data_IF_024380383255
#
_entry.id   IF_024380383255
#
_cell.length_a   1.000
_cell.length_b   1.000
_cell.length_c   1.000
_cell.angle_alpha   90.00
_cell.angle_beta   90.00
_cell.angle_gamma   90.00
#
_symmetry.space_group_name_H-M   'P 1'
#
loop_
_entity.id
_entity.type
_entity.pdbx_description
1 polymer ?
#
# COMPACT_ATOMS: atom_id res chain seq x y z
N UNK A 1 1.59 -26.29 -17.82
CA UNK A 1 2.35 -25.38 -18.55
C UNK A 1 3.37 -25.61 -19.87
N UNK A 2 2.95 -25.82 -20.76
CA UNK A 2 4.25 -25.42 -21.84
C UNK A 2 5.57 -24.47 -21.78
N UNK A 3 4.80 -23.02 -21.21
CA UNK A 3 5.58 -22.21 -20.96
C UNK A 3 6.38 -21.83 -19.55
N UNK A 4 6.09 -22.72 -18.57
CA UNK A 4 6.49 -22.39 -17.67
C UNK A 4 8.12 -22.70 -17.41
N UNK A 5 9.22 -21.77 -17.55
CA UNK A 5 10.39 -22.03 -17.26
C UNK A 5 11.29 -22.56 -15.87
N UNK A 6 10.48 -21.82 -15.00
CA UNK A 6 11.15 -21.74 -13.80
C UNK A 6 9.78 -21.79 -12.75
N UNK A 7 9.69 -22.15 -11.79
CA UNK A 7 9.28 -22.20 -10.42
C UNK A 7 9.88 -21.96 -9.23
N UNK A 8 9.95 -20.53 -8.61
CA UNK A 8 10.88 -20.36 -7.55
C UNK A 8 10.30 -20.68 -6.15
N UNK A 9 10.84 -21.03 -5.20
CA UNK A 9 10.26 -21.24 -3.79
C UNK A 9 10.78 -20.26 -2.97
N UNK A 10 10.06 -19.68 -2.69
CA UNK A 10 10.33 -18.74 -1.57
C UNK A 10 9.84 -19.69 -0.10
N UNK A 11 10.80 -19.52 0.77
CA UNK A 11 10.71 -20.34 1.88
C UNK A 11 10.21 -19.22 3.30
N UNK A 12 9.49 -19.60 3.73
CA UNK A 12 8.63 -19.13 5.05
C UNK A 12 9.19 -19.51 6.31
N UNK A 13 9.66 -20.47 6.32
CA UNK A 13 10.44 -20.49 7.47
C UNK A 13 12.08 -21.52 7.69
N UNK A 14 13.00 -21.08 8.48
CA UNK A 14 13.81 -21.70 8.05
C UNK A 14 14.10 -23.32 8.06
N UNK A 15 13.25 -24.12 8.62
CA UNK A 15 13.62 -25.17 8.20
C UNK A 15 12.74 -25.90 6.43
N UNK A 16 12.63 -24.94 6.04
CA UNK A 16 11.95 -24.89 4.68
C UNK A 16 12.97 -25.08 3.35
N UNK A 17 14.16 -24.64 3.43
CA UNK A 17 15.32 -25.24 2.77
C UNK A 17 15.93 -26.26 2.64
N UNK A 18 15.54 -27.20 3.71
CA UNK A 18 16.21 -28.60 3.48
C UNK A 18 15.27 -29.44 3.05
N UNK A 19 14.09 -28.81 2.33
CA UNK A 19 12.95 -30.14 2.29
C UNK A 19 13.09 -30.50 0.96
N UNK A 20 12.96 -31.59 0.29
CA UNK A 20 12.88 -31.94 -1.14
C UNK A 20 11.62 -31.47 -1.97
N UNK A 21 12.01 -30.85 -2.96
CA UNK A 21 11.49 -30.47 -3.82
C UNK A 21 11.53 -30.76 -5.54
N UNK A 22 12.33 -32.04 -5.16
CA UNK A 22 11.95 -32.99 -6.57
C UNK A 22 11.30 -33.00 -7.34
N UNK A 23 9.59 -33.26 -6.58
CA UNK A 23 8.56 -33.16 -7.34
C UNK A 23 7.82 -32.33 -7.87
N UNK A 24 8.27 -30.89 -7.52
CA UNK A 24 8.03 -29.71 -8.47
C UNK A 24 9.20 -29.56 -9.75
N UNK A 25 8.52 -29.68 -10.78
CA UNK A 25 9.01 -29.51 -12.03
C UNK A 25 9.50 -28.29 -11.93
N UNK A 26 10.85 -27.94 -12.64
CA UNK A 26 11.63 -26.69 -13.02
C UNK A 26 11.50 -25.93 -11.34
N UNK A 27 11.52 -26.25 -10.20
CA UNK A 27 11.53 -25.46 -9.39
C UNK A 27 13.42 -24.81 -8.44
N UNK A 28 13.25 -24.04 -7.61
CA UNK A 28 14.46 -23.83 -7.25
C UNK A 28 14.09 -23.19 -6.16
N UNK A 29 15.01 -22.73 -4.87
CA UNK A 29 14.94 -21.92 -3.83
C UNK A 29 15.36 -20.47 -4.25
N UNK A 30 14.57 -19.74 -3.48
CA UNK A 30 14.71 -18.13 -3.49
C UNK A 30 16.46 -18.03 -4.11
N UNK A 31 17.30 -18.17 -2.70
CA UNK A 31 18.49 -17.88 -2.74
C UNK A 31 19.12 -18.84 -3.53
N UNK A 32 18.77 -19.71 -4.05
CA UNK A 32 20.13 -20.32 -5.20
C UNK A 32 19.49 -19.82 -6.54
N UNK A 33 18.18 -19.25 -6.64
CA UNK A 33 18.08 -18.61 -7.68
C UNK A 33 18.69 -17.32 -7.80
N UNK A 34 18.67 -16.39 -6.79
CA UNK A 34 19.65 -14.93 -6.70
C UNK A 34 20.78 -15.13 -6.84
N UNK A 35 21.56 -16.16 -6.21
CA UNK A 35 23.08 -16.89 -6.82
C UNK A 35 23.34 -16.69 -8.59
N UNK A 36 22.28 -16.87 -9.18
CA UNK A 36 22.31 -17.34 -10.63
C UNK A 36 22.23 -15.83 -11.11
N UNK A 37 21.73 -14.77 -10.73
CA UNK A 37 21.68 -13.77 -11.01
C UNK A 37 23.13 -12.71 -10.75
N UNK A 38 23.80 -13.53 -9.91
CA UNK A 38 25.55 -13.01 -9.41
C UNK A 38 26.23 -12.44 -11.22
N UNK A 39 27.21 -11.62 -10.78
CA UNK A 39 28.19 -11.39 -11.91
C UNK A 39 29.78 -12.56 -11.29
N UNK A 40 30.83 -12.95 -12.40
CA UNK A 40 31.52 -13.89 -11.63
C UNK A 40 32.25 -13.44 -10.78
N UNK A 41 32.02 -11.93 -10.32
CA UNK A 41 33.06 -11.48 -8.92
C UNK A 41 32.08 -11.65 -7.82
N UNK A 42 30.82 -12.31 -7.69
CA UNK A 42 29.47 -12.01 -6.89
C UNK A 42 29.18 -10.77 -6.40
N UNK A 43 29.03 -9.80 -7.38
CA UNK A 43 28.46 -8.65 -7.83
C UNK A 43 26.88 -8.89 -8.17
N UNK A 44 26.12 -8.19 -8.14
CA UNK A 44 24.74 -8.02 -8.62
C UNK A 44 24.89 -6.80 -9.75
N UNK A 45 24.40 -7.38 -10.45
CA UNK A 45 24.83 -6.47 -11.93
C UNK A 45 23.54 -5.02 -11.72
N UNK A 46 24.16 -4.11 -12.49
CA UNK A 46 23.40 -2.90 -12.44
C UNK A 46 22.11 -3.25 -13.10
N UNK A 47 20.98 -2.50 -11.90
CA UNK A 47 19.39 -2.92 -12.83
C UNK A 47 19.34 -2.02 -14.15
N UNK A 48 18.54 -2.58 -15.46
CA UNK A 48 18.52 -1.81 -16.18
C UNK A 48 17.15 -1.68 -16.60
N UNK A 49 16.81 -0.85 -16.87
CA UNK A 49 15.02 0.04 -17.00
C UNK A 49 14.95 0.34 -18.36
N UNK A 50 14.09 -0.18 -19.27
CA UNK A 50 13.64 0.30 -20.01
C UNK A 50 13.22 0.92 -20.46
N UNK A 51 13.78 1.97 -21.85
CA UNK A 51 12.63 3.44 -21.92
C UNK A 51 11.69 2.93 -22.37
N UNK A 52 10.40 3.45 -22.47
CA UNK A 52 9.14 3.67 -22.65
C UNK A 52 8.67 4.84 -23.37
N UNK A 53 7.39 4.27 -24.42
CA UNK A 53 6.64 5.92 -24.67
C UNK A 53 6.10 5.98 -22.92
N UNK A 54 5.59 7.42 -23.86
CA UNK A 54 4.40 7.82 -22.76
C UNK A 54 2.92 6.88 -22.80
N UNK A 55 2.86 6.33 -23.85
CA UNK A 55 1.40 5.42 -24.23
C UNK A 55 1.77 4.00 -24.10
N UNK A 56 3.02 3.44 -23.50
CA UNK A 56 3.23 2.19 -22.63
C UNK A 56 2.34 1.93 -21.85
N UNK A 57 2.08 0.41 -21.78
CA UNK A 57 0.95 -0.34 -20.56
C UNK A 57 2.54 -0.61 -19.12
N UNK A 58 1.66 -0.27 -18.39
CA UNK A 58 2.25 -0.65 -16.91
C UNK A 58 1.26 -1.34 -15.99
N UNK A 59 0.59 -1.18 -16.06
CA UNK A 59 -0.28 -2.41 -15.11
C UNK A 59 -1.82 -2.20 -15.95
N UNK A 60 -2.87 -3.60 -15.38
CA UNK A 60 -4.03 -3.76 -15.71
C UNK A 60 -4.45 -3.69 -14.19
N UNK A 61 -5.79 -3.05 -14.05
CA UNK A 61 -6.46 -3.34 -12.92
C UNK A 61 -8.19 -3.84 -13.61
N UNK A 62 -8.37 -4.70 -13.25
CA UNK A 62 -9.81 -5.42 -13.30
C UNK A 62 -10.40 -5.16 -12.16
N UNK A 63 -11.56 -4.12 -12.79
CA UNK A 63 -12.82 -3.67 -12.00
C UNK A 63 -14.42 -4.44 -11.93
N UNK A 64 -14.97 -5.24 -11.01
CA UNK A 64 -16.24 -5.59 -11.41
C UNK A 64 -17.09 -4.76 -11.28
N UNK A 65 -17.70 -4.51 -12.96
CA UNK A 65 -18.70 -4.08 -13.91
C UNK A 65 -20.13 -4.45 -13.53
N UNK A 66 -21.15 -3.70 -13.57
CA UNK A 66 -22.59 -3.91 -12.96
C UNK A 66 -22.79 -5.07 -13.87
N UNK A 67 -22.69 -4.99 -15.28
CA UNK A 67 -22.94 -5.68 -15.99
C UNK A 67 -21.65 -6.51 -16.67
N UNK A 68 -21.67 -7.86 -16.83
CA UNK A 68 -20.66 -8.45 -17.82
C UNK A 68 -19.04 -8.87 -16.99
N UNK A 69 -18.42 -9.72 -17.94
CA UNK A 69 -17.34 -10.00 -17.68
C UNK A 69 -16.63 -8.76 -16.89
N UNK A 70 -15.52 -8.74 -15.84
CA UNK A 70 -14.57 -7.59 -15.38
C UNK A 70 -14.12 -6.95 -16.39
N UNK A 71 -13.92 -5.71 -16.32
CA UNK A 71 -13.05 -4.62 -17.09
C UNK A 71 -11.82 -4.01 -17.03
N UNK A 72 -10.92 -4.86 -18.09
CA UNK A 72 -9.68 -4.49 -17.98
C UNK A 72 -9.28 -3.31 -18.49
N UNK A 73 -8.96 -2.41 -16.92
CA UNK A 73 -8.50 -0.95 -17.38
C UNK A 73 -6.65 -1.19 -17.38
N UNK A 74 -6.24 -0.35 -18.30
CA UNK A 74 -4.93 -0.44 -18.69
C UNK A 74 -4.19 1.11 -18.57
N UNK A 75 -3.38 1.00 -17.35
CA UNK A 75 -3.02 1.96 -17.17
C UNK A 75 -1.58 2.29 -17.35
N UNK A 76 -0.62 3.61 -17.97
CA UNK A 76 0.38 4.09 -18.42
C UNK A 76 1.14 4.94 -17.75
N UNK A 77 2.04 5.49 -18.03
CA UNK A 77 3.05 6.41 -17.21
C UNK A 77 2.39 7.95 -16.67
N UNK A 78 1.26 8.03 -17.43
CA UNK A 78 0.43 9.40 -16.78
C UNK A 78 -0.29 9.04 -15.88
N UNK A 79 -0.85 7.65 -15.46
CA UNK A 79 -1.02 7.48 -14.12
C UNK A 79 -0.01 7.52 -13.00
N UNK A 80 0.90 7.34 -13.11
CA UNK A 80 1.92 7.59 -12.11
C UNK A 80 2.57 8.85 -11.92
N UNK A 81 2.47 9.92 -13.01
CA UNK A 81 2.66 11.24 -12.86
C UNK A 81 1.84 12.10 -12.45
N UNK A 82 0.07 11.85 -12.36
CA UNK A 82 -0.96 12.47 -12.04
C UNK A 82 -0.64 11.54 -10.33
N UNK A 83 -0.23 10.28 -9.64
CA UNK A 83 0.08 10.07 -8.74
C UNK A 83 0.93 10.79 -8.07
N UNK A 84 2.28 10.51 -8.56
CA UNK A 84 3.53 11.80 -7.94
C UNK A 84 2.56 13.14 -7.54
N UNK A 85 1.83 13.63 -8.61
CA UNK A 85 1.62 14.81 -8.01
C UNK A 85 0.67 15.03 -6.91
N UNK A 86 -0.39 13.97 -7.21
CA UNK A 86 -1.21 13.97 -5.94
C UNK A 86 -0.02 13.74 -4.40
N UNK A 87 0.19 13.03 -4.13
CA UNK A 87 1.82 12.13 -3.10
C UNK A 87 2.70 13.28 -2.60
N UNK A 88 2.82 14.32 -3.65
CA UNK A 88 3.48 16.16 -2.95
C UNK A 88 2.68 16.92 -2.64
N UNK A 89 1.32 16.74 -3.71
CA UNK A 89 0.82 18.49 -3.45
C UNK A 89 -0.52 17.82 -2.41
N UNK A 90 -0.89 16.55 -2.21
CA UNK A 90 -2.21 16.38 -1.30
C UNK A 90 -1.87 15.57 -0.35
N UNK A 91 -0.77 14.80 -0.01
CA UNK A 91 -0.32 13.81 0.84
C UNK A 91 0.80 14.32 1.61
N UNK A 92 1.95 14.89 1.11
CA UNK A 92 2.48 15.67 2.11
C UNK A 92 3.88 15.12 2.07
N UNK A 93 4.26 14.19 1.23
CA UNK A 93 4.84 12.67 0.64
C UNK A 93 6.17 13.41 0.62
N UNK A 94 7.57 12.83 1.44
CA UNK A 94 8.76 13.37 1.30
C UNK A 94 9.66 12.39 1.75
N UNK A 95 10.98 12.08 1.57
CA UNK A 95 11.38 11.21 1.83
C UNK A 95 11.71 10.37 3.13
N UNK A 96 11.51 11.38 4.21
CA UNK A 96 11.65 10.25 5.68
C UNK A 96 9.94 10.69 5.92
N UNK A 97 9.17 10.88 5.43
CA UNK A 97 7.76 10.37 5.78
C UNK A 97 7.87 8.80 5.42
N UNK A 98 6.75 8.09 6.73
CA UNK A 98 6.36 7.13 7.66
C UNK A 98 5.12 6.98 6.92
N UNK A 99 4.44 6.47 6.05
CA UNK A 99 3.04 5.90 5.37
C UNK A 99 3.04 4.59 5.96
N UNK A 100 1.87 4.36 6.58
CA UNK A 100 1.28 3.32 6.74
C UNK A 100 -0.43 3.24 5.97
N UNK A 101 -0.42 2.02 5.69
CA UNK A 101 -1.80 1.85 4.37
C UNK A 101 -2.27 0.42 4.81
N UNK A 102 -3.83 0.35 4.72
CA UNK A 102 -4.45 -0.99 4.79
C UNK A 102 -5.05 -0.96 3.07
N UNK A 103 -4.21 -1.21 2.19
CA UNK A 103 -4.30 -1.61 0.80
C UNK A 103 -4.55 -2.90 0.59
N UNK A 104 -5.07 -3.50 0.06
CA UNK A 104 -5.05 -5.09 -1.01
C UNK A 104 -4.09 -4.47 -2.14
N UNK A 105 -3.26 -5.95 -2.41
CA UNK A 105 -2.27 -5.52 -3.53
C UNK A 105 -3.46 -5.72 -5.06
N UNK A 106 -4.60 -5.89 -5.07
CA UNK A 106 -5.23 -5.87 -6.22
C UNK A 106 -5.83 -4.80 -6.28
N UNK A 107 -5.98 -3.74 -5.49
CA UNK A 107 -6.81 -2.58 -5.33
C UNK A 107 -5.92 -1.70 -6.11
N UNK A 108 -6.52 -0.30 -6.67
CA UNK A 108 -6.22 0.74 -7.41
C UNK A 108 -5.18 1.29 -6.35
N UNK A 109 -5.48 1.55 -5.29
CA UNK A 109 -4.86 2.33 -3.76
C UNK A 109 -3.75 1.65 -3.21
N UNK A 110 -3.37 0.26 -4.26
CA UNK A 110 -2.17 -0.24 -3.74
C UNK A 110 -0.78 0.08 -4.89
N UNK A 111 -1.64 -0.09 -6.10
CA UNK A 111 -0.65 1.20 -7.54
C UNK A 111 0.07 2.42 -6.71
N UNK A 112 -1.45 3.27 -6.37
CA UNK A 112 -0.77 4.50 -5.37
C UNK A 112 -0.42 4.71 -4.59
N UNK A 113 -0.22 3.77 -3.61
CA UNK A 113 1.03 3.53 -1.99
C UNK A 113 2.43 3.50 -3.04
N UNK A 114 2.27 2.10 -3.57
CA UNK A 114 4.00 1.66 -3.53
C UNK A 114 4.49 2.47 -5.07
N UNK A 115 3.45 3.38 -5.73
CA UNK A 115 4.22 4.31 -6.91
C UNK A 115 4.52 5.73 -5.52
N UNK A 116 4.54 5.94 -4.38
CA UNK A 116 4.91 6.78 -3.37
C UNK A 116 6.80 6.25 -3.27
N UNK A 117 6.84 5.54 -3.44
CA UNK A 117 8.23 5.09 -3.45
C UNK A 117 9.19 6.05 -4.53
N UNK A 118 8.57 6.50 -5.04
CA UNK A 118 9.22 7.39 -6.23
C UNK A 118 10.12 8.79 -5.05
N UNK A 119 9.09 8.75 -4.03
CA UNK A 119 9.45 10.40 -3.17
C UNK A 119 10.69 9.33 -2.35
N UNK A 120 10.93 8.20 -1.97
CA UNK A 120 12.02 7.66 -1.11
C UNK A 120 10.90 7.41 0.56
N UNK A 121 9.74 7.77 0.54
CA UNK A 121 9.31 7.31 1.75
C UNK A 121 9.43 5.86 1.80
N UNK A 122 9.62 5.03 3.57
CA UNK A 122 9.12 4.27 4.41
C UNK A 122 7.93 4.06 4.00
N UNK A 123 7.21 2.47 3.45
CA UNK A 123 6.23 2.49 3.44
C UNK A 123 5.94 1.19 4.59
N UNK A 124 4.78 1.21 5.45
CA UNK A 124 4.28 0.21 6.56
C UNK A 124 2.97 -0.43 5.22
N UNK A 125 2.94 -1.78 5.39
CA UNK A 125 1.33 -2.66 4.89
C UNK A 125 1.22 -3.79 5.67
N UNK A 126 0.07 -3.32 6.21
CA UNK A 126 -0.75 -4.42 7.09
C UNK A 126 -1.39 -4.81 6.42
N UNK A 127 -1.82 -6.67 6.37
CA UNK A 127 -2.63 -7.43 5.93
C UNK A 127 -3.80 -7.71 7.04
N UNK A 128 -4.77 -7.85 7.21
CA UNK A 128 -5.76 -8.59 8.15
C UNK A 128 -6.48 -7.18 8.70
N UNK A 129 -7.28 -8.05 9.98
CA UNK A 129 -8.30 -6.66 10.25
C UNK A 129 -8.08 -6.07 11.78
N UNK A 130 -7.87 -4.98 12.12
CA UNK A 130 -6.86 -4.35 13.18
C UNK A 130 -7.58 -4.47 14.48
N UNK A 131 -9.16 -4.73 13.99
CA UNK A 131 -10.64 -4.88 15.52
C UNK A 131 -10.01 -5.56 16.50
N UNK A 132 -9.87 -7.11 15.75
CA UNK A 132 -9.70 -8.08 16.41
C UNK A 132 -8.06 -8.61 17.08
N UNK A 133 -7.44 -7.22 17.12
CA UNK A 133 -5.78 -7.64 17.52
C UNK A 133 -5.75 -6.82 19.28
N UNK A 134 -6.76 -5.57 18.62
CA UNK A 134 -6.70 -4.50 20.08
C UNK A 134 -7.37 -3.42 20.09
N UNK A 135 -8.07 -2.64 20.66
CA UNK A 135 -8.90 -1.80 20.85
C UNK A 135 -7.71 -0.40 20.36
N UNK A 136 -6.75 -0.73 20.24
CA UNK A 136 -5.45 0.49 20.16
C UNK A 136 -4.69 0.18 19.12
N UNK A 137 -4.55 -1.04 18.39
CA UNK A 137 -3.92 -1.05 17.87
C UNK A 137 -3.44 -0.60 16.74
N UNK A 138 -3.93 -0.12 16.10
CA UNK A 138 -3.33 0.86 14.71
C UNK A 138 -2.86 2.29 14.91
N UNK A 139 -3.10 3.07 16.70
CA UNK A 139 -2.81 3.81 17.45
C UNK A 139 -1.07 3.43 17.81
N UNK A 140 -1.39 2.25 18.31
CA UNK A 140 0.00 1.82 18.79
C UNK A 140 0.94 1.74 17.92
N UNK A 141 0.81 1.55 16.28
CA UNK A 141 1.63 1.00 15.15
C UNK A 141 2.32 2.95 14.84
N UNK A 142 1.16 3.76 14.99
CA UNK A 142 1.93 5.18 14.69
C UNK A 142 2.92 5.77 15.96
N UNK A 143 2.55 5.18 17.28
CA UNK A 143 3.38 5.44 18.31
C UNK A 143 4.93 4.59 18.25
N UNK A 144 5.01 3.42 18.01
CA UNK A 144 5.76 2.46 17.94
C UNK A 144 7.15 2.44 16.60
N UNK A 145 5.78 3.13 15.16
CA UNK A 145 7.26 3.36 13.95
C UNK A 145 6.99 4.46 13.65
N UNK A 146 6.67 5.40 14.53
CA UNK A 146 6.89 6.98 14.03
C UNK A 146 5.96 7.29 12.89
N UNK A 147 4.80 6.70 12.67
CA UNK A 147 3.93 6.74 11.72
C UNK A 147 4.12 8.37 11.11
N UNK A 148 3.78 9.05 10.08
CA UNK A 148 3.85 10.24 9.68
C UNK A 148 2.36 10.49 8.95
N UNK A 149 2.28 9.34 7.79
CA UNK A 149 1.01 9.51 7.03
C UNK A 149 0.04 8.29 7.23
N UNK A 150 -1.02 8.45 7.12
CA UNK A 150 -2.15 6.92 7.56
C UNK A 150 -3.08 7.05 6.77
N UNK A 151 -3.37 6.11 5.97
CA UNK A 151 -4.50 5.94 4.86
C UNK A 151 -4.88 4.12 4.98
N UNK A 152 -6.41 4.32 5.67
CA UNK A 152 -7.35 3.01 5.86
C UNK A 152 -8.49 3.55 5.46
N UNK A 153 -9.10 2.27 5.09
CA UNK A 153 -10.58 2.22 4.48
C UNK A 153 -11.60 3.21 5.62
N UNK A 154 -12.39 4.04 5.08
CA UNK A 154 -13.70 4.89 5.70
C UNK A 154 -14.03 3.64 7.19
N UNK A 155 -14.36 2.21 6.59
CA UNK A 155 -14.79 1.41 7.10
C UNK A 155 -14.30 1.27 7.91
N UNK A 156 -13.23 1.22 8.95
CA UNK A 156 -12.17 1.03 9.82
C UNK A 156 -12.53 2.37 10.71
N UNK A 157 -12.75 3.63 10.60
CA UNK A 157 -13.04 4.51 11.29
C UNK A 157 -14.24 4.29 11.25
N UNK A 158 -15.53 3.89 10.86
CA UNK A 158 -16.52 4.04 10.93
C UNK A 158 -16.83 2.48 12.20
N UNK A 159 -15.72 1.61 12.02
CA UNK A 159 -15.65 0.84 13.40
C UNK A 159 -15.68 1.29 14.04
N UNK A 160 -14.46 1.60 14.62
CA UNK A 160 -13.21 2.56 15.20
C UNK A 160 -14.24 3.35 16.18
N UNK A 161 -15.58 4.39 16.03
CA UNK A 161 -16.16 5.41 16.51
C UNK A 161 -17.31 4.25 16.80
N UNK A 162 -18.21 3.45 16.36
CA UNK A 162 -19.08 2.36 16.85
C UNK A 162 -18.62 2.01 18.36
N UNK A 163 -17.38 1.27 18.61
CA UNK A 163 -16.68 0.65 19.03
C UNK A 163 -16.06 1.76 20.39
N UNK A 164 -15.93 2.88 20.56
CA UNK A 164 -14.82 3.55 20.90
C UNK A 164 -13.63 3.12 21.55
N UNK A 165 -13.27 3.06 20.11
CA UNK A 165 -11.62 2.68 19.99
C UNK A 165 -10.74 3.92 19.93
N UNK A 166 -10.17 4.29 20.94
CA UNK A 166 -9.60 5.56 20.69
C UNK A 166 -8.00 5.34 21.02
N UNK A 167 -7.32 6.35 20.66
CA UNK A 167 -5.65 6.40 20.93
C UNK A 167 -5.47 6.90 21.98
N UNK A 168 -4.88 6.62 23.15
CA UNK A 168 -4.04 6.99 24.56
C UNK A 168 -3.61 8.10 24.24
N UNK A 169 -3.85 9.09 26.12
CA UNK A 169 -3.43 9.87 25.79
C UNK A 169 -2.19 10.31 25.77
N UNK A 170 -1.53 11.55 24.96
CA UNK A 170 -0.77 11.91 24.30
C UNK A 170 -0.08 11.05 23.18
N UNK A 171 -0.44 10.11 22.70
CA UNK A 171 -0.02 9.25 21.55
C UNK A 171 0.08 10.57 20.52
N UNK A 172 -0.08 9.47 19.00
CA UNK A 172 -0.13 10.34 17.90
C UNK A 172 1.02 11.37 17.41
N UNK A 173 1.76 11.89 17.83
CA UNK A 173 2.90 12.77 18.42
C UNK A 173 3.29 13.02 16.76
N UNK A 174 3.59 12.03 15.81
CA UNK A 174 4.38 11.76 14.56
C UNK A 174 3.39 12.17 13.68
N UNK A 175 2.16 11.30 14.21
CA UNK A 175 1.12 11.49 12.89
C UNK A 175 0.40 12.64 12.53
N UNK A 176 1.08 13.58 10.75
CA UNK A 176 0.91 14.43 10.55
C UNK A 176 -0.23 14.80 9.61
N UNK A 177 -0.48 13.94 8.80
CA UNK A 177 -1.72 13.18 7.21
C UNK A 177 -2.55 12.28 8.01
N UNK A 178 -3.75 11.92 8.09
CA UNK A 178 -4.30 11.17 8.52
C UNK A 178 -5.84 11.14 6.91
N UNK A 179 -5.73 9.72 6.48
CA UNK A 179 -6.94 9.68 5.33
C UNK A 179 -7.54 8.57 5.19
N UNK A 180 -8.98 9.01 4.94
CA UNK A 180 -9.93 7.95 4.96
C UNK A 180 -10.35 7.45 3.41
N UNK A 181 -10.30 6.20 2.69
CA UNK A 181 -10.38 6.03 1.63
C UNK A 181 -11.52 5.19 1.56
N UNK A 182 -12.28 4.62 0.06
CA UNK A 182 -12.95 3.94 -0.64
C UNK A 182 -14.81 4.24 0.17
N UNK A 183 -14.94 4.94 0.37
CA UNK A 183 -16.29 5.87 0.40
C UNK A 183 -16.13 6.89 1.35
N UNK A 184 -17.11 8.12 1.21
CA UNK A 184 -17.33 9.48 1.43
C UNK A 184 -17.64 9.30 3.28
N UNK A 185 -16.11 10.07 3.96
CA UNK A 185 -16.28 10.14 5.09
C UNK A 185 -17.80 11.14 5.75
N UNK A 186 -18.51 10.23 6.63
CA UNK A 186 -19.58 11.08 7.26
C UNK A 186 -19.16 12.06 8.05
N UNK A 187 -20.07 13.12 8.20
CA UNK A 187 -19.84 14.63 9.20
C UNK A 187 -18.99 13.88 10.39
N UNK A 188 -20.00 13.11 11.09
CA UNK A 188 -19.86 12.37 13.14
C UNK A 188 -18.27 11.98 12.50
N UNK A 189 -18.15 11.62 11.56
CA UNK A 189 -16.06 10.77 11.47
C UNK A 189 -15.47 12.17 11.77
N UNK A 190 -15.45 12.86 11.30
CA UNK A 190 -14.94 14.01 11.64
C UNK A 190 -14.88 15.28 12.74
N UNK A 191 -15.81 14.92 13.79
CA UNK A 191 -15.76 15.12 14.99
C UNK A 191 -15.16 14.51 15.64
N UNK A 192 -15.48 12.69 15.50
CA UNK A 192 -14.93 11.71 16.02
C UNK A 192 -13.24 11.51 15.82
N UNK A 193 -13.00 12.29 14.87
CA UNK A 193 -11.29 12.13 14.84
C UNK A 193 -10.93 13.47 15.43
N UNK A 194 -11.18 14.53 15.39
CA UNK A 194 -10.81 15.96 15.56
C UNK A 194 -11.04 15.71 17.15
N UNK A 195 -12.29 15.46 18.29
CA UNK A 195 -12.43 15.20 19.29
C UNK A 195 -12.17 14.32 20.23
N UNK A 196 -11.55 12.83 19.76
CA UNK A 196 -11.54 11.64 20.03
C UNK A 196 -10.13 11.61 19.95
N UNK A 197 -9.35 11.53 18.76
CA UNK A 197 -8.07 11.10 18.14
C UNK A 197 -6.94 12.04 18.12
N UNK A 198 -6.93 13.34 17.35
CA UNK A 198 -6.52 13.64 17.21
C UNK A 198 -6.38 15.94 16.67
N UNK A 199 -6.05 16.94 17.80
CA UNK A 199 -6.76 18.05 17.08
C UNK A 199 -5.93 18.49 15.97
N UNK A 200 -5.00 18.54 16.04
CA UNK A 200 -3.22 19.45 15.36
C UNK A 200 -3.17 18.75 14.10
N UNK A 201 -3.80 18.04 13.16
CA UNK A 201 -3.39 17.19 12.12
C UNK A 201 -4.35 17.33 11.06
N UNK A 202 -3.79 17.18 9.53
CA UNK A 202 -4.18 17.20 8.19
C UNK A 202 -5.60 15.78 8.69
N UNK A 203 -6.78 15.96 8.49
CA UNK A 203 -7.62 14.79 8.17
C UNK A 203 -7.89 15.14 7.34
N UNK A 204 -8.70 14.13 6.00
CA UNK A 204 -8.83 14.48 4.55
C UNK A 204 -9.93 12.87 4.38
N UNK A 205 -11.28 12.87 3.85
CA UNK A 205 -11.20 12.51 3.05
C UNK A 205 -10.99 11.62 1.66
N UNK A 206 -10.57 10.66 0.99
CA UNK A 206 -10.38 10.66 -0.45
C UNK A 206 -11.22 9.83 -1.12
N UNK A 207 -11.41 10.38 -2.02
CA UNK A 207 -12.59 8.72 -3.19
C UNK A 207 -11.94 9.02 -4.45
N UNK A 208 -11.92 8.33 -5.21
CA UNK A 208 -11.67 8.03 -6.68
C UNK A 208 -12.09 6.96 -7.39
N UNK A 209 -12.78 6.77 -8.39
CA UNK A 209 -12.63 5.57 -9.37
C UNK A 209 -11.74 5.13 -10.20
N UNK A 210 -11.09 4.06 -9.94
CA UNK A 210 -10.24 2.86 -10.79
C UNK A 210 -9.76 3.97 -12.18
N UNK A 211 -10.89 4.29 -12.43
CA UNK A 211 -10.89 5.15 -14.28
C UNK A 211 -10.31 6.62 -13.96
N UNK A 212 -10.25 7.12 -12.96
CA UNK A 212 -9.75 8.70 -12.91
C UNK A 212 -8.87 8.64 -11.44
N UNK A 213 -7.72 8.61 -11.42
CA UNK A 213 -7.07 9.31 -9.98
C UNK A 213 -7.38 10.82 -9.81
N UNK A 214 -8.34 10.90 -9.19
CA UNK A 214 -8.05 12.40 -8.66
C UNK A 214 -8.71 11.96 -7.11
N UNK A 215 -7.64 12.75 -6.11
CA UNK A 215 -8.25 12.91 -4.53
C UNK A 215 -9.21 14.50 -4.78
N UNK A 216 -10.15 14.08 -4.48
CA UNK A 216 -11.23 15.34 -3.98
C UNK A 216 -10.59 15.23 -2.64
N UNK A 217 -9.63 16.10 -1.63
CA UNK A 217 -9.66 16.56 -0.28
C UNK A 217 -11.04 17.38 -0.16
N UNK A 218 -11.98 16.68 0.48
CA UNK A 218 -12.89 17.71 0.77
C UNK A 218 -12.46 17.68 2.74
N UNK A 219 -12.09 19.01 2.92
CA UNK A 219 -11.79 19.58 4.26
C UNK A 219 -12.63 19.94 4.93
#
# INVERSE_FOLDING_TARGET
LKSLEKVIIVESKDDSHSRDISDIKNSIFLKKFLELGLGRDGSVPPMQFEQVSFTHPVFINYTSGTTGLPKAVVHGPGFLLATFRDMALHFDTERDSISFTMSPAGWVSWNIVTSALFFGPTLLLFEGSPYFLSPTFLWDLVDEFKITHMLIPTTILDEYQKRGFVPRKGSLESLKVFMAAGSVVKPQIYDFVYENIKKDFAFASTFGKGHFNFFILES
#
